data_IF_206274679154
#
_entry.id   IF_206274679154
#
_cell.length_a   1.000
_cell.length_b   1.000
_cell.length_c   1.000
_cell.angle_alpha   90.00
_cell.angle_beta   90.00
_cell.angle_gamma   90.00
#
_symmetry.space_group_name_H-M   'P 1'
#
loop_
_entity.id
_entity.type
_entity.pdbx_description
1 polymer ?
#
# COMPACT_ATOMS: atom_id res chain seq x y z
N UNK A 1 -28.79 -53.09 59.13
CA UNK A 1 -27.63 -52.12 59.15
C UNK A 1 -27.34 -52.03 57.53
N UNK A 2 -27.74 -50.63 57.18
CA UNK A 2 -27.36 -50.81 55.61
C UNK A 2 -26.66 -49.91 55.64
N UNK A 3 -24.99 -49.42 55.33
CA UNK A 3 -24.42 -48.14 54.93
C UNK A 3 -24.86 -47.28 53.87
N UNK A 4 -24.94 -45.73 54.23
CA UNK A 4 -25.63 -45.08 53.73
C UNK A 4 -24.65 -43.78 52.34
N UNK A 5 -24.78 -44.54 51.50
CA UNK A 5 -23.99 -44.16 49.60
C UNK A 5 -23.56 -42.49 50.36
N UNK A 6 -22.33 -42.41 49.37
CA UNK A 6 -22.01 -40.83 49.66
C UNK A 6 -22.92 -40.10 48.38
N UNK A 7 -23.34 -38.97 48.82
CA UNK A 7 -23.77 -38.12 47.40
C UNK A 7 -22.91 -38.04 46.82
N UNK A 8 -23.13 -37.76 45.66
CA UNK A 8 -22.56 -37.19 44.14
C UNK A 8 -22.31 -36.00 44.38
N UNK A 9 -20.99 -35.53 44.37
CA UNK A 9 -20.39 -34.07 43.99
C UNK A 9 -20.80 -33.66 42.96
N UNK A 10 -21.41 -32.12 42.23
CA UNK A 10 -21.61 -31.44 41.34
C UNK A 10 -20.29 -31.66 40.67
N UNK A 11 -20.05 -31.61 39.50
CA UNK A 11 -18.74 -31.26 38.38
C UNK A 11 -18.41 -30.29 38.54
N UNK A 12 -17.74 -29.71 38.52
CA UNK A 12 -17.39 -28.09 38.48
C UNK A 12 -17.94 -27.65 37.30
N UNK A 13 -18.61 -26.87 37.07
CA UNK A 13 -18.91 -25.76 35.54
C UNK A 13 -17.57 -25.04 35.30
N UNK A 14 -17.30 -25.76 33.81
CA UNK A 14 -16.10 -25.04 33.46
C UNK A 14 -16.61 -23.76 32.87
N UNK A 15 -16.65 -23.00 33.90
CA UNK A 15 -16.50 -21.39 33.57
C UNK A 15 -16.01 -20.62 32.20
N UNK A 16 -16.17 -19.94 31.42
CA UNK A 16 -15.30 -20.07 30.09
C UNK A 16 -14.37 -19.37 30.41
N UNK A 17 -12.91 -19.27 30.09
CA UNK A 17 -11.76 -18.83 30.39
C UNK A 17 -11.99 -17.38 30.15
N UNK A 18 -12.39 -16.27 30.98
CA UNK A 18 -12.39 -15.16 30.51
C UNK A 18 -11.09 -14.31 30.59
N UNK A 19 -10.77 -14.77 29.12
CA UNK A 19 -8.99 -14.14 28.54
C UNK A 19 -8.86 -12.59 29.07
N UNK A 20 -8.33 -12.11 30.04
CA UNK A 20 -8.40 -10.91 30.43
C UNK A 20 -8.01 -10.24 29.10
N UNK A 21 -8.90 -8.46 28.91
CA UNK A 21 -8.23 -8.16 27.89
C UNK A 21 -6.47 -7.42 27.65
N UNK A 22 -6.41 -7.47 29.06
CA UNK A 22 -4.57 -6.98 29.57
C UNK A 22 -3.97 -8.57 28.63
N UNK A 23 -4.43 -9.79 29.14
CA UNK A 23 -3.89 -11.02 28.55
C UNK A 23 -3.91 -11.42 27.17
N UNK A 24 -5.27 -10.88 26.03
CA UNK A 24 -5.19 -10.86 24.60
C UNK A 24 -4.09 -9.40 24.27
N UNK A 25 -4.12 -8.37 25.00
CA UNK A 25 -2.93 -7.20 24.38
C UNK A 25 -1.80 -7.46 24.61
N UNK A 26 -1.17 -8.07 25.44
CA UNK A 26 -0.10 -9.01 26.15
C UNK A 26 0.30 -9.95 24.97
N UNK A 27 -0.50 -10.64 24.19
CA UNK A 27 -0.27 -11.95 23.30
C UNK A 27 -0.22 -10.80 22.14
N UNK A 28 -0.92 -9.66 21.64
CA UNK A 28 -1.09 -8.99 20.57
C UNK A 28 -0.15 -8.15 20.77
N UNK A 29 0.36 -8.00 21.43
CA UNK A 29 1.90 -6.96 22.13
C UNK A 29 3.01 -7.77 21.55
N UNK A 30 3.51 -9.58 22.12
CA UNK A 30 4.45 -10.40 21.80
C UNK A 30 4.42 -10.80 20.30
N UNK A 31 3.23 -10.21 19.65
CA UNK A 31 3.30 -11.00 17.93
C UNK A 31 4.26 -9.08 16.87
N UNK A 32 4.56 -8.27 18.45
CA UNK A 32 5.17 -7.25 17.89
C UNK A 32 6.36 -8.20 17.78
N UNK A 33 7.11 -9.26 17.72
CA UNK A 33 8.48 -9.83 18.25
C UNK A 33 8.71 -10.68 16.40
N UNK A 34 9.79 -10.54 16.24
CA UNK A 34 9.85 -10.69 14.93
C UNK A 34 10.43 -12.25 14.80
N UNK A 35 9.29 -13.17 14.22
CA UNK A 35 9.45 -14.39 14.35
C UNK A 35 11.03 -15.06 14.30
N UNK A 36 11.89 -15.28 15.17
CA UNK A 36 13.63 -16.19 14.80
C UNK A 36 13.09 -17.19 13.97
N UNK A 37 12.40 -17.63 14.59
CA UNK A 37 11.76 -19.57 14.07
C UNK A 37 11.39 -19.38 12.75
N UNK A 38 11.79 -20.39 11.89
CA UNK A 38 11.10 -20.30 10.47
C UNK A 38 9.81 -20.35 9.89
N UNK A 39 9.07 -21.49 10.96
CA UNK A 39 7.81 -22.07 10.92
C UNK A 39 6.66 -20.87 11.30
N UNK A 40 7.21 -20.10 12.07
CA UNK A 40 6.82 -19.12 12.85
C UNK A 40 6.62 -17.70 11.74
N UNK A 41 7.75 -17.60 11.05
CA UNK A 41 7.88 -16.78 9.81
C UNK A 41 6.77 -17.01 8.54
N UNK A 42 6.91 -18.54 8.30
CA UNK A 42 6.28 -18.71 7.42
C UNK A 42 4.37 -18.79 7.24
N UNK A 43 4.09 -18.63 9.09
CA UNK A 43 2.69 -18.63 9.47
C UNK A 43 2.37 -16.90 8.92
N UNK A 44 3.65 -16.46 9.36
CA UNK A 44 3.03 -14.61 9.93
C UNK A 44 3.23 -14.38 7.94
N UNK A 45 3.80 -14.90 6.90
CA UNK A 45 4.11 -14.58 5.67
C UNK A 45 2.53 -15.36 5.35
N UNK A 46 2.22 -16.27 5.43
CA UNK A 46 0.68 -17.11 4.98
C UNK A 46 -0.37 -15.82 5.21
N UNK A 47 -0.38 -15.38 6.72
CA UNK A 47 -1.91 -14.14 7.09
C UNK A 47 -1.32 -12.76 6.10
N UNK A 48 0.07 -12.68 6.15
CA UNK A 48 0.15 -11.00 5.48
C UNK A 48 -0.46 -11.27 4.04
N UNK A 49 0.10 -12.72 3.29
CA UNK A 49 -0.44 -12.81 2.13
C UNK A 49 -2.12 -12.41 1.76
N UNK A 50 -2.57 -13.27 2.93
CA UNK A 50 -3.96 -13.15 2.60
C UNK A 50 -4.83 -11.80 3.19
N UNK A 51 -4.07 -10.81 3.91
CA UNK A 51 -4.59 -9.74 4.18
C UNK A 51 -3.67 -8.65 3.32
N UNK A 52 -3.04 -8.55 2.05
CA UNK A 52 -2.29 -8.46 1.02
C UNK A 52 -3.46 -8.37 -0.22
N UNK A 53 -4.81 -9.35 -0.36
CA UNK A 53 -5.93 -9.09 -1.32
C UNK A 53 -6.21 -7.99 -1.54
N UNK A 54 -6.71 -7.61 -2.46
CA UNK A 54 -7.55 -6.43 -3.16
C UNK A 54 -8.80 -6.51 -3.28
N UNK A 55 -9.19 -6.23 -2.10
CA UNK A 55 -10.82 -5.54 -2.23
C UNK A 55 -11.56 -4.91 -3.51
N UNK A 56 -12.96 -5.33 -3.15
CA UNK A 56 -13.69 -3.98 -4.63
C UNK A 56 -13.42 -2.94 -3.89
N UNK A 57 -13.34 -2.76 -2.93
CA UNK A 57 -13.39 -1.60 -1.60
C UNK A 57 -12.35 -0.46 -2.08
N UNK A 58 -10.96 -0.84 -2.80
CA UNK A 58 -9.69 -0.71 -3.90
C UNK A 58 -10.20 0.56 -4.95
N UNK A 59 -10.93 -0.09 -5.87
CA UNK A 59 -11.40 0.28 -7.11
C UNK A 59 -12.40 1.62 -6.65
N UNK A 60 -13.29 1.46 -5.81
CA UNK A 60 -14.31 1.97 -5.67
C UNK A 60 -13.71 3.53 -4.84
N UNK A 61 -13.07 3.06 -3.77
CA UNK A 61 -12.23 4.66 -3.37
C UNK A 61 -10.88 4.95 -4.57
N UNK A 62 -10.63 4.51 -5.21
CA UNK A 62 -9.73 4.79 -6.28
C UNK A 62 -10.67 5.46 -7.57
N UNK A 63 -11.61 4.96 -7.63
CA UNK A 63 -12.32 5.77 -8.56
C UNK A 63 -13.13 7.68 -8.06
N UNK A 64 -13.01 7.40 -6.56
CA UNK A 64 -13.58 8.65 -5.97
C UNK A 64 -12.54 9.55 -5.73
N UNK A 65 -11.32 8.68 -5.37
CA UNK A 65 -9.97 9.74 -4.94
C UNK A 65 -9.76 10.27 -6.33
N UNK A 66 -9.70 9.67 -7.52
CA UNK A 66 -9.25 9.83 -9.04
C UNK A 66 -10.19 11.42 -9.30
N UNK A 67 -11.56 11.32 -9.17
CA UNK A 67 -12.30 11.97 -9.50
C UNK A 67 -12.41 13.28 -8.69
N UNK A 68 -12.13 13.13 -7.00
CA UNK A 68 -11.75 14.33 -6.27
C UNK A 68 -9.97 15.24 -6.56
N UNK A 69 -8.97 14.21 -6.85
CA UNK A 69 -7.98 14.53 -7.50
C UNK A 69 -7.89 15.15 -8.41
N UNK A 70 -8.43 14.68 -9.61
CA UNK A 70 -8.84 15.73 -10.94
C UNK A 70 -9.63 16.97 -10.38
N UNK A 71 -10.66 17.11 -9.49
CA UNK A 71 -10.76 18.45 -9.59
C UNK A 71 -10.14 18.85 -8.42
N UNK A 72 -9.15 18.57 -7.87
CA UNK A 72 -7.99 19.35 -7.16
C UNK A 72 -7.09 19.85 -8.11
N UNK A 73 -6.58 19.10 -9.40
CA UNK A 73 -6.01 19.57 -10.28
C UNK A 73 -6.90 21.05 -11.52
N UNK A 74 -8.08 20.62 -11.41
CA UNK A 74 -8.96 21.56 -12.26
C UNK A 74 -9.08 23.11 -11.30
N UNK A 75 -9.60 22.83 -10.54
CA UNK A 75 -9.50 23.80 -9.64
C UNK A 75 -8.22 24.51 -9.31
N UNK A 76 -7.28 24.11 -9.11
CA UNK A 76 -5.46 24.41 -8.84
C UNK A 76 -5.74 24.66 -7.40
N UNK A 77 -6.18 23.56 -6.85
CA UNK A 77 -6.94 23.45 -5.03
C UNK A 77 -6.19 22.68 -4.03
N UNK A 78 -4.92 22.87 -3.43
CA UNK A 78 -4.14 22.00 -2.52
C UNK A 78 -5.51 21.41 -1.87
N UNK A 79 -6.13 22.11 -0.94
CA UNK A 79 -7.19 21.02 -0.14
C UNK A 79 -7.51 20.27 -0.65
N UNK A 80 -8.38 20.16 -1.76
CA UNK A 80 -8.79 18.60 -2.55
C UNK A 80 -7.89 17.90 -2.89
N UNK A 81 -6.93 18.12 -3.34
CA UNK A 81 -5.75 17.00 -3.71
C UNK A 81 -5.55 16.44 -2.25
N UNK A 82 -5.15 16.81 -1.63
CA UNK A 82 -5.06 16.46 0.04
C UNK A 82 -6.48 15.29 0.10
N UNK A 83 -7.53 16.13 0.46
CA UNK A 83 -9.05 15.14 0.34
C UNK A 83 -8.86 14.22 -0.40
N UNK A 84 -8.59 14.35 -1.71
CA UNK A 84 -8.32 13.32 -2.73
C UNK A 84 -7.52 11.94 -1.67
N UNK A 85 -6.21 12.30 -1.80
CA UNK A 85 -5.12 11.45 -0.64
C UNK A 85 -5.71 10.62 0.61
N UNK A 86 -6.40 11.65 0.98
CA UNK A 86 -7.40 11.23 2.08
C UNK A 86 -8.08 9.98 2.56
N UNK A 87 -8.79 10.26 0.79
CA UNK A 87 -10.05 9.15 0.62
C UNK A 87 -9.33 8.17 -0.30
N UNK A 88 -8.13 7.90 -0.51
CA UNK A 88 -7.60 7.38 -1.41
C UNK A 88 -7.43 5.58 -0.95
N UNK A 89 -7.85 4.34 -1.41
CA UNK A 89 -7.51 3.25 -0.89
C UNK A 89 -6.18 2.89 -0.28
N UNK A 90 -6.50 1.83 0.92
CA UNK A 90 -5.43 1.37 1.23
C UNK A 90 -4.50 1.02 0.54
N UNK A 91 -3.07 1.27 0.38
CA UNK A 91 -2.07 0.89 -0.60
C UNK A 91 -2.03 -0.90 -0.52
N UNK A 92 -2.79 -1.51 -0.13
CA UNK A 92 -2.27 -3.23 0.29
C UNK A 92 -1.69 -3.84 -1.13
N UNK A 93 -2.28 -3.88 -2.10
CA UNK A 93 -1.91 -4.29 -3.33
C UNK A 93 -0.51 -3.93 -3.53
N UNK A 94 -0.14 -2.80 -3.36
CA UNK A 94 1.73 -2.01 -3.56
C UNK A 94 2.61 -2.90 -2.32
N UNK A 95 1.97 -3.52 -1.13
CA UNK A 95 2.64 -4.20 0.06
C UNK A 95 2.27 -5.95 -0.69
N UNK A 96 1.02 -6.10 -0.92
CA UNK A 96 1.25 -7.60 -1.88
C UNK A 96 2.31 -7.60 -3.02
N UNK A 97 2.61 -6.91 -3.42
CA UNK A 97 3.99 -6.81 -4.99
C UNK A 97 5.13 -7.05 -4.13
N UNK A 98 5.34 -5.92 -2.85
CA UNK A 98 6.34 -6.00 -2.64
C UNK A 98 6.86 -7.61 -1.73
N UNK A 99 5.86 -8.17 -0.48
CA UNK A 99 5.76 -9.32 -0.32
C UNK A 99 6.34 -10.56 -1.04
N UNK A 100 5.64 -10.42 -2.45
CA UNK A 100 5.62 -11.10 -3.09
C UNK A 100 6.82 -11.41 -4.45
N UNK A 101 7.16 -10.89 -4.41
CA UNK A 101 8.88 -10.36 -5.14
C UNK A 101 9.69 -11.15 -3.98
N UNK A 102 10.11 -10.79 -2.79
CA UNK A 102 10.68 -11.39 -1.45
C UNK A 102 10.32 -12.75 -1.49
N UNK A 103 9.00 -13.40 -1.77
CA UNK A 103 8.65 -15.10 -1.18
C UNK A 103 9.01 -15.45 -2.49
N UNK A 104 9.01 -14.88 -4.17
CA UNK A 104 9.31 -15.85 -5.26
C UNK A 104 7.63 -16.32 -5.79
N UNK A 105 6.69 -15.30 -5.49
CA UNK A 105 5.40 -15.95 -5.31
C UNK A 105 4.81 -15.61 -6.59
N UNK A 106 4.95 -15.45 -8.15
CA UNK A 106 4.87 -15.13 -9.24
C UNK A 106 2.81 -15.02 -9.34
N UNK A 107 2.42 -15.84 -9.10
CA UNK A 107 0.87 -16.05 -8.80
C UNK A 107 0.20 -14.43 -8.32
N UNK A 108 0.85 -14.46 -6.99
CA UNK A 108 0.52 -13.04 -6.12
C UNK A 108 0.97 -12.14 -6.99
N UNK A 109 2.26 -12.10 -7.31
CA UNK A 109 2.80 -11.15 -7.44
C UNK A 109 2.12 -10.23 -9.18
N UNK A 110 1.35 -11.22 -9.99
CA UNK A 110 0.81 -10.91 -10.81
C UNK A 110 -0.67 -10.14 -10.54
N UNK A 111 -1.47 -11.10 -10.01
CA UNK A 111 -2.63 -10.32 -9.02
C UNK A 111 -1.94 -9.41 -8.52
N UNK A 112 -1.25 -8.61 -7.44
CA UNK A 112 -0.81 -7.49 -7.08
C UNK A 112 -1.00 -6.44 -7.89
N UNK A 113 -0.03 -6.92 -8.87
CA UNK A 113 0.53 -5.56 -9.66
C UNK A 113 -0.64 -5.65 -10.91
N UNK A 114 -1.26 -6.28 -10.97
CA UNK A 114 -2.94 -6.14 -11.83
C UNK A 114 -3.45 -5.36 -11.02
N UNK A 115 -4.07 -5.48 -9.56
CA UNK A 115 -4.92 -4.55 -8.87
C UNK A 115 -4.11 -3.29 -8.79
N UNK A 116 -2.81 -2.77 -8.87
CA UNK A 116 -2.12 -1.54 -8.52
C UNK A 116 -2.20 -1.04 -10.10
N UNK A 117 -2.14 -1.98 -11.08
CA UNK A 117 -2.33 -1.22 -12.45
C UNK A 117 -3.88 -0.80 -12.85
N UNK A 118 -4.74 -2.05 -12.49
CA UNK A 118 -5.99 -1.31 -12.09
C UNK A 118 -6.62 -0.15 -11.80
N UNK A 119 -6.17 -0.15 -10.24
CA UNK A 119 -6.10 1.26 -9.08
C UNK A 119 -6.00 2.49 -10.27
N UNK A 120 -4.72 2.81 -10.30
CA UNK A 120 -3.50 3.55 -11.14
C UNK A 120 -4.50 4.15 -12.09
N UNK A 121 -4.47 2.71 -13.61
CA UNK A 121 -5.43 3.58 -14.34
C UNK A 121 -6.65 4.26 -13.94
N UNK A 122 -7.72 3.77 -13.08
CA UNK A 122 -8.77 4.41 -12.90
C UNK A 122 -8.26 6.33 -11.96
N UNK A 123 -7.00 5.93 -11.49
CA UNK A 123 -6.98 7.47 -11.33
C UNK A 123 -6.24 8.42 -11.97
N UNK A 124 -5.54 7.91 -13.11
CA UNK A 124 -5.45 8.62 -14.32
C UNK A 124 -6.04 8.80 -15.26
N UNK A 125 -7.55 8.00 -15.65
CA UNK A 125 -8.58 8.08 -16.18
C UNK A 125 -8.93 9.46 -15.10
N UNK A 126 -9.66 9.04 -13.85
CA UNK A 126 -10.44 10.63 -12.83
C UNK A 126 -9.28 11.88 -13.57
N UNK A 127 -8.17 12.16 -13.63
CA UNK A 127 -7.18 13.07 -14.07
C UNK A 127 -7.06 14.15 -15.01
N UNK A 128 -7.57 12.38 -16.19
CA UNK A 128 -7.55 12.94 -17.75
C UNK A 128 -8.95 13.70 -18.32
N UNK A 129 -10.25 13.05 -17.69
CA UNK A 129 -11.79 12.94 -17.89
C UNK A 129 -11.78 14.87 -17.18
N UNK A 130 -10.45 15.41 -16.10
CA UNK A 130 -10.61 16.44 -15.33
C UNK A 130 -9.88 17.62 -16.13
N UNK A 131 -9.11 16.73 -16.49
CA UNK A 131 -8.21 17.70 -17.89
C UNK A 131 -8.57 17.45 -18.80
N UNK A 132 -9.66 17.17 -19.36
CA UNK A 132 -10.69 17.47 -20.72
C UNK A 132 -11.06 18.42 -20.62
N UNK A 133 -12.08 18.16 -19.28
CA UNK A 133 -13.24 19.18 -18.99
C UNK A 133 -12.92 20.36 -18.42
N UNK A 134 -11.22 20.75 -18.21
CA UNK A 134 -10.65 22.19 -18.19
C UNK A 134 -10.70 23.15 -19.64
N UNK A 135 -10.41 22.39 -20.54
CA UNK A 135 -10.01 22.85 -21.76
C UNK A 135 -11.28 24.05 -22.56
N UNK A 136 -12.58 23.96 -21.94
CA UNK A 136 -13.78 24.93 -22.59
C UNK A 136 -13.57 26.57 -21.11
N UNK A 137 -12.64 26.23 -20.29
CA UNK A 137 -12.48 27.26 -19.48
C UNK A 137 -11.28 27.74 -18.99
N UNK A 138 -10.19 27.67 -20.27
CA UNK A 138 -8.90 28.46 -20.31
C UNK A 138 -9.34 29.37 -20.65
N UNK A 139 -8.23 30.60 -20.15
CA UNK A 139 -6.96 30.19 -19.47
C UNK A 139 -7.11 30.12 -18.03
N UNK A 140 -6.53 28.77 -17.78
CA UNK A 140 -6.42 28.68 -16.31
C UNK A 140 -5.15 28.30 -16.23
N UNK A 141 -4.75 28.73 -14.76
CA UNK A 141 -3.43 28.07 -14.21
C UNK A 141 -3.43 26.79 -13.87
N UNK A 142 -2.41 26.26 -13.75
CA UNK A 142 -1.94 24.68 -13.29
C UNK A 142 -1.02 24.58 -12.67
N UNK A 143 -0.36 25.28 -11.57
CA UNK A 143 0.48 25.31 -10.60
C UNK A 143 0.76 24.07 -10.03
N UNK A 144 -0.47 23.57 -9.37
CA UNK A 144 -0.20 22.24 -8.56
C UNK A 144 -0.09 20.81 -9.62
N UNK A 145 -0.49 21.01 -10.61
CA UNK A 145 -0.35 19.83 -11.76
C UNK A 145 0.89 19.96 -12.15
N UNK A 146 2.10 21.28 -11.75
CA UNK A 146 3.05 21.42 -12.40
C UNK A 146 4.12 20.77 -11.29
N UNK A 147 3.66 21.13 -10.06
CA UNK A 147 4.08 21.01 -9.15
C UNK A 147 4.38 19.38 -9.01
N UNK A 148 2.97 18.73 -8.93
CA UNK A 148 3.05 17.14 -8.77
C UNK A 148 3.81 16.50 -10.10
N UNK A 149 4.33 16.80 -11.24
CA UNK A 149 4.62 16.38 -12.28
C UNK A 149 6.43 16.41 -12.19
N UNK A 150 6.71 17.44 -11.45
CA UNK A 150 8.23 17.29 -10.88
C UNK A 150 8.50 16.21 -10.07
N UNK A 151 10.02 16.05 -10.10
CA UNK A 151 10.68 15.54 -9.37
C UNK A 151 11.62 16.27 -8.48
N UNK A 152 11.14 15.86 -6.93
CA UNK A 152 11.67 16.61 -6.15
C UNK A 152 12.20 15.78 -5.11
N UNK A 153 13.91 16.27 -4.34
CA UNK A 153 14.35 15.89 -3.65
C UNK A 153 13.50 15.00 -2.19
N UNK A 154 12.96 16.31 -1.97
CA UNK A 154 12.27 16.00 -0.49
C UNK A 154 11.02 14.75 -0.58
N UNK A 155 10.67 14.80 -1.99
CA UNK A 155 9.64 14.06 -1.87
C UNK A 155 10.27 12.60 -2.02
N UNK A 156 11.32 12.53 -2.66
CA UNK A 156 12.07 11.29 -2.07
C UNK A 156 12.34 10.84 -1.04
N UNK A 157 12.23 11.74 -0.04
CA UNK A 157 12.46 11.64 1.17
C UNK A 157 11.10 11.61 2.03
N UNK A 158 10.34 11.90 1.56
CA UNK A 158 8.74 11.82 2.25
C UNK A 158 8.17 10.24 1.91
N UNK A 159 8.72 9.73 0.44
CA UNK A 159 8.55 8.51 0.18
C UNK A 159 9.09 7.04 0.76
N UNK A 160 10.36 7.95 0.90
CA UNK A 160 11.46 7.04 2.01
C UNK A 160 10.83 6.19 2.99
N UNK A 161 10.21 7.41 3.86
CA UNK A 161 10.12 6.93 5.05
C UNK A 161 8.26 6.60 5.02
N UNK A 162 7.60 6.67 4.01
CA UNK A 162 6.19 5.97 3.44
C UNK A 162 6.13 4.67 3.77
N UNK A 163 6.95 4.55 2.45
CA UNK A 163 7.21 3.02 2.22
C UNK A 163 7.83 1.86 3.04
N UNK A 164 8.97 2.45 4.26
CA UNK A 164 9.51 1.60 5.40
C UNK A 164 8.32 1.98 6.03
N UNK A 165 7.78 2.89 6.97
CA UNK A 165 6.32 3.14 7.47
C UNK A 165 5.64 2.11 7.34
N UNK A 166 4.83 1.77 6.07
CA UNK A 166 3.87 1.27 5.51
C UNK A 166 3.99 -0.49 5.71
N UNK A 167 5.05 -0.56 5.39
CA UNK A 167 6.08 -2.13 5.69
C UNK A 167 6.19 -2.59 6.63
N UNK A 168 7.19 -1.84 7.67
CA UNK A 168 6.91 -2.51 9.20
C UNK A 168 5.32 -2.12 9.92
N UNK A 169 4.19 -1.23 9.61
CA UNK A 169 3.69 -1.31 10.39
C UNK A 169 2.30 -2.56 9.44
N UNK A 170 2.55 -3.00 8.26
CA UNK A 170 1.74 -3.85 7.96
C UNK A 170 2.50 -5.19 8.59
N UNK A 171 4.05 -5.23 8.49
CA UNK A 171 4.34 -6.63 9.20
C UNK A 171 4.17 -6.77 10.59
N UNK A 172 3.62 -5.41 11.41
CA UNK A 172 3.78 -5.80 12.66
C UNK A 172 2.44 -6.31 13.07
N UNK A 173 1.07 -6.60 11.66
CA UNK A 173 -0.17 -6.50 11.74
C UNK A 173 -1.24 -5.62 12.17
N UNK A 174 -0.41 -4.12 11.87
CA UNK A 174 -1.34 -3.48 12.20
C UNK A 174 -2.87 -3.65 11.44
N UNK A 175 -3.78 -3.41 12.18
CA UNK A 175 -5.36 -3.92 11.39
C UNK A 175 -5.51 -2.93 9.93
N UNK A 176 -5.54 -1.93 9.83
CA UNK A 176 -5.02 -0.93 8.87
C UNK A 176 -4.22 0.24 8.84
N UNK A 177 -3.16 0.48 8.42
CA UNK A 177 -2.10 1.49 8.42
C UNK A 177 -2.33 2.71 7.26
N UNK A 178 -3.55 3.45 7.96
CA UNK A 178 -4.03 4.09 7.15
C UNK A 178 -2.95 4.98 7.30
N UNK A 179 -2.32 5.61 8.25
CA UNK A 179 -1.20 6.84 7.68
C UNK A 179 -0.17 6.81 6.82
N UNK A 180 0.29 5.69 7.21
CA UNK A 180 1.52 4.82 6.49
C UNK A 180 1.19 5.00 4.87
N UNK A 181 -0.06 4.35 4.47
CA UNK A 181 -0.76 4.27 3.51
C UNK A 181 -0.97 5.83 3.03
N UNK A 182 -1.34 6.41 3.50
CA UNK A 182 -1.86 8.03 3.06
C UNK A 182 -0.22 9.21 2.54
N UNK A 183 0.46 8.46 2.97
CA UNK A 183 1.89 8.72 2.79
C UNK A 183 2.28 8.52 1.13
N UNK A 184 2.43 7.15 1.04
CA UNK A 184 2.87 6.85 0.40
C UNK A 184 1.96 6.83 -0.88
N UNK A 185 0.66 7.09 -0.55
CA UNK A 185 -0.59 7.34 -1.86
C UNK A 185 0.14 8.83 -2.37
N UNK A 186 -0.29 9.73 -1.17
CA UNK A 186 0.18 11.05 -1.57
C UNK A 186 1.26 10.75 -2.89
N UNK A 187 2.30 10.68 -2.74
CA UNK A 187 3.79 10.29 -3.40
C UNK A 187 3.25 9.42 -5.09
N UNK A 188 2.37 8.65 -5.07
CA UNK A 188 2.22 7.85 -6.31
C UNK A 188 1.23 8.12 -6.82
N UNK A 189 0.09 8.63 -6.20
CA UNK A 189 -1.20 9.28 -6.80
C UNK A 189 -1.13 10.39 -7.77
N UNK A 190 -0.81 11.28 -6.44
CA UNK A 190 -0.32 12.59 -7.05
C UNK A 190 0.37 12.97 -8.86
N UNK A 191 1.58 12.19 -8.94
CA UNK A 191 2.30 12.41 -10.02
C UNK A 191 1.40 11.77 -11.48
N UNK A 192 0.74 10.68 -10.56
CA UNK A 192 -0.14 9.85 -12.09
C UNK A 192 -1.08 10.67 -12.06
N UNK A 193 -2.03 11.15 -11.50
CA UNK A 193 -3.70 11.71 -11.77
C UNK A 193 -2.92 13.12 -12.13
N UNK A 194 -1.59 13.68 -12.05
CA UNK A 194 -1.47 14.78 -12.83
C UNK A 194 -1.10 14.56 -14.19
N UNK A 195 -0.64 13.14 -14.45
CA UNK A 195 -0.31 13.33 -16.05
C UNK A 195 -1.45 12.83 -16.71
N UNK A 196 -2.49 12.37 -16.02
CA UNK A 196 -3.72 11.74 -16.47
C UNK A 196 -4.39 13.34 -17.05
N UNK A 197 -4.53 14.36 -16.05
CA UNK A 197 -4.80 15.66 -16.25
C UNK A 197 -4.25 16.42 -17.43
N UNK A 198 -2.78 16.21 -17.60
CA UNK A 198 -2.01 16.94 -18.36
C UNK A 198 -2.25 16.59 -19.63
N UNK A 199 -2.31 15.07 -19.79
CA UNK A 199 -2.69 14.56 -20.98
C UNK A 199 -4.31 14.97 -21.77
N UNK A 200 -4.79 15.19 -20.72
CA UNK A 200 -6.53 15.84 -20.92
C UNK A 200 -6.78 17.07 -21.16
N UNK A 201 -5.99 18.22 -20.47
CA UNK A 201 -6.12 19.29 -20.88
C UNK A 201 -5.10 19.84 -21.59
N UNK A 202 -4.27 18.59 -22.74
CA UNK A 202 -3.79 19.05 -23.92
C UNK A 202 -2.22 20.06 -23.82
N UNK A 203 -2.11 20.00 -22.15
CA UNK A 203 -0.85 20.87 -21.76
C UNK A 203 0.72 19.79 -21.94
N UNK A 204 1.17 19.54 -22.95
CA UNK A 204 2.03 18.57 -23.19
C UNK A 204 3.38 18.20 -22.57
N UNK A 205 3.72 19.43 -21.37
CA UNK A 205 4.55 19.19 -20.39
C UNK A 205 4.22 18.22 -19.34
N UNK A 206 3.07 18.30 -19.03
CA UNK A 206 2.50 17.57 -17.48
C UNK A 206 2.61 16.37 -17.43
N UNK A 207 2.00 15.52 -18.44
CA UNK A 207 1.68 14.29 -18.74
C UNK A 207 3.20 12.92 -19.05
N UNK A 208 3.77 13.58 -19.48
CA UNK A 208 5.25 12.51 -19.54
C UNK A 208 6.21 12.56 -18.60
N UNK A 209 5.96 13.88 -17.55
CA UNK A 209 6.88 14.25 -16.40
C UNK A 209 6.28 13.83 -15.31
N UNK A 210 4.74 13.83 -15.41
CA UNK A 210 4.50 13.41 -13.77
C UNK A 210 3.96 11.46 -14.55
N UNK A 211 4.21 10.95 -15.29
CA UNK A 211 4.08 9.89 -15.79
C UNK A 211 5.66 8.97 -15.24
N UNK A 212 6.43 10.03 -15.68
CA UNK A 212 7.91 9.44 -15.75
C UNK A 212 7.80 9.64 -13.90
N UNK A 213 7.79 10.69 -13.20
CA UNK A 213 8.19 10.90 -11.90
C UNK A 213 6.88 9.63 -10.92
N UNK A 214 5.74 9.31 -11.42
CA UNK A 214 4.80 8.12 -10.97
C UNK A 214 6.20 6.83 -10.95
N UNK A 215 6.06 6.21 -11.79
CA UNK A 215 7.26 5.19 -12.13
C UNK A 215 8.72 5.69 -11.34
N UNK A 216 9.37 6.31 -11.39
CA UNK A 216 10.71 6.75 -10.03
C UNK A 216 9.74 6.35 -8.75
N UNK A 217 8.44 6.86 -8.20
CA UNK A 217 8.34 6.72 -6.87
C UNK A 217 7.31 5.75 -6.80
N UNK A 218 7.11 4.70 -7.85
CA UNK A 218 6.73 3.62 -7.65
C UNK A 218 7.88 2.67 -7.56
N UNK A 219 9.10 2.81 -7.91
CA UNK A 219 10.44 1.96 -8.51
C UNK A 219 11.04 2.36 -6.48
N UNK A 220 11.23 3.74 -6.55
CA UNK A 220 11.98 3.67 -5.47
C UNK A 220 11.03 3.53 -4.27
N UNK A 221 9.61 3.70 -4.04
CA UNK A 221 9.09 2.95 -3.21
C UNK A 221 9.42 1.43 -2.65
N UNK A 222 9.20 1.00 -3.92
CA UNK A 222 9.73 -0.48 -3.95
C UNK A 222 10.65 -0.98 -3.85
N UNK A 223 11.71 -0.71 -4.02
CA UNK A 223 13.38 -0.61 -3.58
C UNK A 223 13.29 -0.51 -2.02
N UNK A 224 12.75 0.53 -1.26
CA UNK A 224 12.88 0.73 0.33
C UNK A 224 11.67 -0.11 0.60
N UNK A 225 11.10 -0.79 0.50
CA UNK A 225 9.59 -1.43 0.80
C UNK A 225 10.62 -3.12 0.80
N UNK A 226 11.58 -3.50 -0.68
CA UNK A 226 12.21 -4.64 -0.23
C UNK A 226 13.13 -4.70 1.40
N UNK A 227 14.36 -3.16 0.61
CA UNK A 227 15.42 -3.23 1.93
C UNK A 227 14.16 -3.43 3.50
N UNK A 228 13.24 -3.00 3.49
CA UNK A 228 12.91 -2.83 4.95
C UNK A 228 12.72 -4.36 5.24
N UNK A 229 11.77 -5.34 4.12
CA UNK A 229 11.33 -6.99 4.48
C UNK A 229 12.58 -7.52 4.86
N UNK A 230 14.20 -7.24 4.12
CA UNK A 230 15.08 -7.89 4.68
C UNK A 230 15.79 -7.41 5.76
N UNK A 231 15.12 -6.27 6.08
CA UNK A 231 15.75 -6.30 8.06
C UNK A 231 15.17 -6.71 8.64
N UNK A 232 14.01 -6.76 8.32
CA UNK A 232 12.55 -7.49 9.18
C UNK A 232 12.62 -8.75 9.18
N UNK A 233 14.00 -9.93 8.74
CA UNK A 233 14.24 -11.39 7.89
C UNK A 233 13.49 -11.95 7.68
N UNK A 234 12.37 -11.09 6.24
CA UNK A 234 11.95 -11.95 5.16
C UNK A 234 12.93 -11.69 3.91
N UNK A 235 13.59 -12.93 3.70
CA UNK A 235 14.10 -13.15 2.66
C UNK A 235 14.12 -14.52 1.55
N UNK A 236 14.03 -14.06 0.89
CA UNK A 236 14.09 -15.52 -0.48
C UNK A 236 14.65 -17.05 0.52
N UNK A 237 13.70 -18.01 0.49
CA UNK A 237 14.24 -19.13 0.58
C UNK A 237 14.57 -20.32 -0.09
N UNK A 238 13.94 -19.97 -1.46
CA UNK A 238 14.35 -20.60 -2.87
C UNK A 238 15.11 -20.11 -4.02
N UNK A 239 15.78 -20.70 -4.43
CA UNK A 239 16.44 -20.21 -5.73
C UNK A 239 15.67 -19.47 -6.75
N UNK A 240 14.51 -19.98 -6.94
CA UNK A 240 13.36 -19.05 -8.31
C UNK A 240 13.05 -17.87 -7.05
N UNK A 241 12.82 -18.07 -6.31
CA UNK A 241 12.22 -16.43 -5.05
C UNK A 241 13.64 -15.48 -5.11
N UNK A 242 15.08 -15.87 -5.50
CA UNK A 242 16.25 -15.23 -5.38
C UNK A 242 16.47 -14.79 -6.60
N UNK A 243 16.66 -15.52 -7.63
CA UNK A 243 16.23 -14.89 -8.89
C UNK A 243 15.63 -14.16 -9.38
N UNK A 244 14.18 -14.01 -9.08
CA UNK A 244 12.56 -12.89 -9.27
C UNK A 244 13.30 -12.04 -8.12
N UNK A 245 13.91 -12.27 -7.12
CA UNK A 245 13.72 -10.80 -6.11
C UNK A 245 15.01 -9.78 -7.35
N UNK A 246 15.92 -10.53 -7.16
CA UNK A 246 17.43 -10.03 -7.96
C UNK A 246 17.52 -9.84 -9.40
N UNK A 247 16.27 -9.91 -10.31
CA UNK A 247 15.88 -9.56 -11.42
C UNK A 247 14.99 -7.75 -11.27
N UNK A 248 14.06 -8.33 -10.57
CA UNK A 248 13.25 -7.13 -9.54
C UNK A 248 13.94 -5.95 -9.84
N UNK A 249 15.03 -6.68 -8.55
CA UNK A 249 16.07 -5.04 -8.33
C UNK A 249 16.80 -4.91 -9.33
N UNK A 250 17.01 -4.87 -10.74
CA UNK A 250 17.63 -5.21 -11.30
C UNK A 250 16.75 -3.92 -11.93
N UNK A 251 15.80 -4.44 -12.40
CA UNK A 251 14.42 -3.93 -13.39
C UNK A 251 14.57 -2.53 -12.48
N UNK A 252 14.20 -2.39 -11.08
CA UNK A 252 14.07 -1.26 -9.95
C UNK A 252 15.39 -0.12 -10.57
N UNK A 253 15.90 -0.62 -10.47
CA UNK A 253 17.53 0.33 -10.38
C UNK A 253 17.44 0.80 -11.65
N UNK A 254 17.01 -0.07 -12.82
CA UNK A 254 16.95 0.77 -14.08
C UNK A 254 15.94 1.86 -14.57
N UNK A 255 14.39 2.29 -13.62
CA UNK A 255 14.00 2.82 -13.93
C UNK A 255 14.20 3.81 -13.04
N UNK A 256 14.73 4.09 -12.68
CA UNK A 256 15.67 5.44 -11.61
C UNK A 256 16.87 5.64 -12.21
N UNK A 257 17.64 4.97 -12.75
CA UNK A 257 19.18 5.58 -13.39
C UNK A 257 18.78 6.07 -15.25
#
# INVERSE_FOLDING_TARGET
MNPSEPASQPYPEQAPEFVSARARRRRAQRRAYFPTDEQERAALFSHLVRRAFPSYELFAFSLVAGAILGLGYLFNAQALLIFGILVAPLLTPWIGTTLSIVAGAPRLFAQTVTALFVSSLIIFVGGLLAGFASRPFQPLTFNEAFIHSRLWWYDLVALTIGAVLITISFVRSEDRPHLPSALLAYEIFLPLCAAGFGLGSGVGEIWPQGLLVFLVHLAWGTFFGLITLFFLRFYPTSLGGLVFTGLTFIGLIAVVT
#
